data_IF_182725152757
#
_entry.id   IF_182725152757
#
_cell.length_a   1.000
_cell.length_b   1.000
_cell.length_c   1.000
_cell.angle_alpha   90.00
_cell.angle_beta   90.00
_cell.angle_gamma   90.00
#
_symmetry.space_group_name_H-M   'P 1'
#
loop_
_entity.id
_entity.type
_entity.pdbx_description
1 polymer ?
#
# COMPACT_ATOMS: atom_id res chain seq x y z
N UNK A 1 32.98 -0.85 17.00
CA UNK A 1 31.58 -0.80 18.23
C UNK A 1 30.70 0.63 17.46
N UNK A 2 30.47 0.55 16.25
CA UNK A 2 29.71 1.99 15.61
C UNK A 2 28.21 1.70 16.31
N UNK A 3 27.69 1.12 16.65
CA UNK A 3 26.06 0.92 16.87
C UNK A 3 25.77 0.51 18.19
N UNK A 4 26.60 0.52 18.94
CA UNK A 4 26.44 0.37 20.35
C UNK A 4 25.42 1.51 21.30
N UNK A 5 26.21 2.27 21.46
CA UNK A 5 25.52 3.55 21.67
C UNK A 5 24.11 3.47 20.98
N UNK A 6 23.45 3.53 20.42
CA UNK A 6 22.61 3.61 19.25
C UNK A 6 21.29 2.60 19.70
N UNK A 7 21.94 1.42 20.14
CA UNK A 7 21.42 0.01 21.09
C UNK A 7 20.88 0.44 22.28
N UNK A 8 21.70 0.95 22.88
CA UNK A 8 21.83 1.46 24.48
C UNK A 8 20.68 2.26 24.65
N UNK A 9 20.54 3.55 24.07
CA UNK A 9 19.28 4.52 23.31
C UNK A 9 18.01 3.99 23.08
N UNK A 10 18.05 3.29 22.28
CA UNK A 10 17.08 2.62 21.76
C UNK A 10 16.44 1.56 23.04
N UNK A 11 17.54 0.76 23.71
CA UNK A 11 16.88 -0.10 24.70
C UNK A 11 16.34 0.60 26.37
N UNK A 12 17.24 2.01 25.91
CA UNK A 12 16.48 2.75 27.04
C UNK A 12 14.66 3.63 26.91
N UNK A 13 14.67 3.29 25.17
CA UNK A 13 13.38 4.09 24.91
C UNK A 13 13.18 5.21 24.40
N UNK A 14 14.14 5.61 24.49
CA UNK A 14 14.61 7.16 23.98
C UNK A 14 14.93 6.93 22.31
N UNK A 15 14.17 8.45 21.95
CA UNK A 15 13.88 8.47 20.15
C UNK A 15 15.38 8.87 19.68
N UNK A 16 15.48 8.42 18.57
CA UNK A 16 16.24 9.11 17.15
C UNK A 16 15.89 10.42 16.96
N UNK A 17 16.94 11.60 16.61
CA UNK A 17 16.54 12.56 15.92
C UNK A 17 16.23 12.15 14.30
N UNK A 18 16.21 12.85 13.72
CA UNK A 18 16.11 12.74 12.06
C UNK A 18 17.38 12.35 11.36
N UNK A 19 18.54 13.08 11.92
CA UNK A 19 19.85 12.62 11.57
C UNK A 19 20.09 11.31 12.33
N UNK A 20 20.04 11.18 12.63
CA UNK A 20 20.60 9.57 13.96
C UNK A 20 19.54 8.82 12.82
N UNK A 21 18.41 8.72 12.98
CA UNK A 21 17.32 7.74 11.59
C UNK A 21 17.69 7.90 10.80
N UNK A 22 18.05 8.97 9.96
CA UNK A 22 18.52 8.64 8.69
C UNK A 22 19.99 8.36 8.47
N UNK A 23 21.11 8.05 9.42
CA UNK A 23 22.78 7.68 9.17
C UNK A 23 22.18 6.35 9.53
N UNK A 24 21.52 5.87 10.60
CA UNK A 24 21.16 4.62 10.95
C UNK A 24 20.47 3.07 9.36
N UNK A 25 19.65 4.32 9.08
CA UNK A 25 18.61 3.53 7.87
C UNK A 25 19.65 3.16 6.40
N UNK A 26 20.38 4.47 6.36
CA UNK A 26 21.11 4.25 5.38
C UNK A 26 22.21 3.51 5.59
N UNK A 27 23.12 3.00 6.35
CA UNK A 27 23.71 1.85 6.76
C UNK A 27 23.11 1.04 6.80
N UNK A 28 21.83 0.44 7.35
CA UNK A 28 21.44 -0.24 7.35
C UNK A 28 20.73 -0.82 5.94
N UNK A 29 20.67 0.00 4.93
CA UNK A 29 19.87 -0.01 3.47
C UNK A 29 20.97 -0.23 2.80
N UNK A 30 22.11 0.14 3.19
CA UNK A 30 23.54 -0.26 2.40
C UNK A 30 24.57 -1.35 2.60
N UNK A 31 24.37 -2.22 4.01
CA UNK A 31 24.42 -3.72 4.45
C UNK A 31 25.86 -2.80 5.41
N UNK A 32 26.07 -2.01 5.96
CA UNK A 32 26.55 -1.39 6.85
C UNK A 32 26.58 -1.82 8.42
N UNK A 33 25.64 -2.82 8.63
CA UNK A 33 25.40 -2.77 9.95
C UNK A 33 25.77 -4.47 10.36
N UNK A 34 26.47 -4.39 11.11
CA UNK A 34 26.85 -5.95 10.57
C UNK A 34 25.17 -7.06 11.76
N UNK A 35 25.62 -8.36 11.07
CA UNK A 35 24.13 -8.91 11.29
C UNK A 35 23.81 -9.02 13.17
N UNK A 36 24.64 -9.23 13.82
CA UNK A 36 24.40 -9.13 15.24
C UNK A 36 23.74 -8.15 15.72
N UNK A 37 23.97 -6.87 15.62
CA UNK A 37 23.26 -5.16 15.64
C UNK A 37 22.69 -5.29 15.20
N UNK A 38 22.54 -5.69 13.77
CA UNK A 38 21.52 -5.88 13.05
C UNK A 38 19.65 -6.15 13.51
N UNK A 39 20.44 -7.34 14.18
CA UNK A 39 19.31 -8.40 15.01
C UNK A 39 18.68 -6.95 16.07
N UNK A 40 19.62 -6.67 16.33
CA UNK A 40 19.11 -6.35 17.88
C UNK A 40 18.47 -5.27 17.82
N UNK A 41 19.55 -3.82 16.60
CA UNK A 41 18.38 -2.95 16.10
C UNK A 41 17.41 -2.93 15.80
N UNK A 42 16.53 -4.00 14.82
CA UNK A 42 15.12 -3.98 14.16
C UNK A 42 14.84 -4.66 15.69
N UNK A 43 14.93 -5.49 16.26
CA UNK A 43 14.32 -6.15 17.40
C UNK A 43 13.72 -5.01 18.19
N UNK A 44 14.52 -3.99 18.51
CA UNK A 44 13.94 -3.02 19.25
C UNK A 44 13.50 -1.56 18.67
N UNK A 45 13.34 -1.17 17.14
CA UNK A 45 12.53 -0.91 16.16
C UNK A 45 11.17 -1.24 16.30
N UNK A 46 11.31 -2.55 16.21
CA UNK A 46 10.11 -3.30 15.59
C UNK A 46 9.01 -3.34 17.26
N UNK A 47 9.41 -2.87 18.51
CA UNK A 47 8.27 -3.07 20.15
C UNK A 47 7.75 -1.40 19.76
N UNK A 48 8.23 -0.78 19.48
CA UNK A 48 7.82 0.33 19.45
C UNK A 48 7.15 1.24 18.15
N UNK A 49 6.86 2.40 17.93
CA UNK A 49 5.90 2.83 16.74
C UNK A 49 7.64 4.12 16.66
N UNK A 50 7.71 4.20 15.59
CA UNK A 50 8.37 5.44 15.02
C UNK A 50 7.78 7.08 15.56
N UNK A 51 8.70 7.50 15.97
CA UNK A 51 8.04 9.40 15.85
C UNK A 51 8.28 9.82 14.64
N UNK A 52 7.27 11.12 14.44
CA UNK A 52 7.67 11.63 13.11
C UNK A 52 8.41 12.11 12.65
N UNK A 53 9.95 12.19 13.36
CA UNK A 53 10.82 12.78 13.04
C UNK A 53 12.02 11.59 12.78
N UNK A 54 11.55 10.51 13.40
CA UNK A 54 12.51 9.03 12.89
C UNK A 54 12.11 8.73 11.56
N UNK A 55 10.68 8.94 11.20
CA UNK A 55 9.81 8.40 9.97
C UNK A 55 10.34 9.38 8.86
N UNK A 56 10.57 10.92 9.10
CA UNK A 56 11.20 11.62 7.94
C UNK A 56 12.48 11.57 7.76
N UNK A 57 13.15 11.53 8.95
CA UNK A 57 14.84 10.36 8.49
C UNK A 57 14.81 9.23 7.69
N UNK A 58 14.01 8.24 8.08
CA UNK A 58 14.14 7.10 7.95
C UNK A 58 13.66 7.22 6.53
N UNK A 59 12.66 7.93 5.62
CA UNK A 59 12.26 8.08 4.13
C UNK A 59 12.98 9.29 3.87
N UNK A 60 14.21 10.04 4.48
CA UNK A 60 15.23 10.58 3.94
C UNK A 60 16.09 9.52 3.27
N UNK A 61 16.34 8.85 3.78
CA UNK A 61 17.40 7.46 4.14
C UNK A 61 16.97 6.53 2.63
N UNK A 62 15.42 5.98 3.06
CA UNK A 62 15.39 4.95 1.50
C UNK A 62 14.68 5.96 0.32
N UNK A 63 14.40 7.44 0.29
CA UNK A 63 13.83 8.05 -0.94
C UNK A 63 14.71 7.48 -2.48
N UNK A 64 16.30 7.78 -2.13
CA UNK A 64 17.44 7.76 -2.80
C UNK A 64 17.29 6.34 -3.10
N UNK A 65 17.05 5.38 -2.50
CA UNK A 65 16.91 3.61 -2.65
C UNK A 65 15.89 3.32 -3.66
N UNK A 66 15.03 4.32 -3.73
CA UNK A 66 13.40 3.57 -4.55
C UNK A 66 13.94 4.48 -5.50
N UNK A 67 13.99 2.97 -6.76
CA UNK A 67 14.03 3.64 -7.98
C UNK A 67 12.63 4.16 -8.63
N UNK A 68 13.43 5.55 -9.34
CA UNK A 68 12.48 5.89 -9.76
C UNK A 68 11.77 5.79 -11.49
N UNK A 69 10.76 5.78 -11.34
CA UNK A 69 9.76 6.10 -12.87
C UNK A 69 9.97 7.15 -13.87
N UNK A 70 10.42 7.33 -15.02
CA UNK A 70 10.10 8.51 -15.77
C UNK A 70 8.37 9.11 -15.69
N UNK A 71 7.91 10.51 -16.02
CA UNK A 71 6.84 11.00 -15.68
C UNK A 71 6.38 10.44 -16.77
N UNK A 72 4.79 10.14 -16.17
CA UNK A 72 3.81 9.46 -17.55
C UNK A 72 2.69 10.37 -17.44
N UNK A 73 2.77 10.38 -19.41
CA UNK A 73 1.86 11.46 -19.70
C UNK A 73 0.31 10.53 -19.98
N UNK A 74 -0.24 10.63 -19.03
CA UNK A 74 -1.89 10.34 -18.98
C UNK A 74 -2.57 10.87 -18.58
N UNK A 75 -4.10 11.01 -18.75
CA UNK A 75 -5.04 11.82 -17.83
C UNK A 75 -5.63 12.14 -16.73
N UNK A 76 -5.12 10.76 -16.17
CA UNK A 76 -5.50 10.75 -15.14
C UNK A 76 -4.30 10.26 -14.20
N UNK A 77 -4.24 10.94 -13.00
CA UNK A 77 -3.27 10.73 -11.80
C UNK A 77 -3.22 9.14 -11.97
N UNK A 78 -2.18 8.16 -11.76
CA UNK A 78 -1.96 6.59 -11.66
C UNK A 78 -2.10 6.58 -9.94
N UNK A 79 -2.97 5.35 -9.74
CA UNK A 79 -3.01 4.92 -8.68
C UNK A 79 -1.99 3.61 -7.63
N UNK A 80 -1.10 4.51 -6.97
CA UNK A 80 0.00 3.24 -6.54
C UNK A 80 -1.05 2.30 -5.35
N UNK A 81 -0.74 0.90 -5.29
CA UNK A 81 -0.97 0.13 -4.42
C UNK A 81 0.01 -0.55 -3.98
N UNK A 82 0.82 -0.32 -2.79
CA UNK A 82 1.41 -1.43 -2.05
C UNK A 82 1.17 -2.52 -1.18
N UNK A 83 1.17 -3.53 -1.56
CA UNK A 83 0.74 -4.69 -1.29
C UNK A 83 1.46 -5.36 -0.37
N UNK A 84 1.43 -5.44 0.97
CA UNK A 84 2.70 -5.72 1.89
C UNK A 84 1.42 -6.74 3.04
N UNK A 85 0.75 -6.75 2.94
CA UNK A 85 -0.30 -7.74 4.01
C UNK A 85 0.33 -8.72 5.05
N UNK A 86 -0.05 -8.67 5.57
CA UNK A 86 0.71 -9.54 6.84
C UNK A 86 0.13 -10.73 7.32
N UNK A 87 -1.06 -10.39 8.10
CA UNK A 87 -2.11 -11.32 8.37
C UNK A 87 -3.33 -11.44 7.50
N UNK A 88 -3.67 -11.95 6.99
CA UNK A 88 -5.06 -11.71 6.05
C UNK A 88 -6.26 -12.57 6.89
N UNK A 89 -7.04 -12.23 7.05
CA UNK A 89 -8.40 -12.51 7.50
C UNK A 89 -9.45 -12.91 6.82
N UNK A 90 -9.21 -11.92 5.43
CA UNK A 90 -9.82 -11.89 4.17
C UNK A 90 -9.69 -12.38 2.70
N UNK A 91 -9.99 -12.76 1.79
CA UNK A 91 -9.45 -12.68 0.51
C UNK A 91 -8.48 -11.88 0.11
N UNK A 92 -7.27 -11.49 -0.95
CA UNK A 92 -6.82 -10.91 -1.38
C UNK A 92 -7.73 -10.17 -2.33
N UNK A 93 -7.97 -8.75 -2.17
CA UNK A 93 -9.12 -8.48 -3.26
C UNK A 93 -8.13 -6.92 -4.09
N UNK A 94 -7.35 -6.89 -4.10
CA UNK A 94 -5.75 -5.92 -4.38
C UNK A 94 -6.15 -5.82 -5.92
N UNK A 95 -6.40 -6.87 -6.89
CA UNK A 95 -5.86 -7.41 -8.00
C UNK A 95 -7.19 -6.56 -8.46
N UNK A 96 -8.73 -6.90 -7.50
CA UNK A 96 -10.27 -6.55 -8.00
C UNK A 96 -10.19 -5.12 -7.83
N UNK A 97 -9.64 -4.10 -6.92
CA UNK A 97 -9.74 -2.51 -7.21
C UNK A 97 -8.94 -2.08 -8.76
N UNK A 98 -7.66 -2.95 -8.54
CA UNK A 98 -6.73 -2.55 -9.51
C UNK A 98 -7.19 -2.96 -10.89
N UNK A 99 -7.83 -4.03 -11.75
CA UNK A 99 -8.58 -4.06 -12.18
C UNK A 99 -9.78 -3.06 -12.85
N UNK A 100 -10.86 -2.98 -11.56
CA UNK A 100 -11.74 -1.88 -12.08
C UNK A 100 -11.55 -0.71 -12.13
N UNK A 101 -9.90 -0.52 -11.99
CA UNK A 101 -9.73 1.33 -12.20
C UNK A 101 -9.22 1.15 -13.76
N UNK A 102 -8.22 -0.07 -13.92
CA UNK A 102 -8.03 0.01 -15.04
C UNK A 102 -9.02 -0.03 -16.51
N UNK A 103 -10.53 -0.56 -15.78
CA UNK A 103 -11.32 -0.44 -17.25
C UNK A 103 -11.52 0.89 -17.59
N UNK A 104 -11.45 1.86 -17.11
CA UNK A 104 -11.59 2.85 -16.97
C UNK A 104 -10.53 3.70 -17.63
N UNK A 105 -9.49 3.35 -17.41
CA UNK A 105 -8.04 3.55 -18.34
C UNK A 105 -7.47 4.56 -16.69
N UNK A 106 -7.57 4.45 -16.02
CA UNK A 106 -6.77 5.01 -14.75
C UNK A 106 -5.47 3.94 -14.62
N UNK A 107 -3.99 4.39 -14.88
CA UNK A 107 -3.31 3.77 -14.55
C UNK A 107 -3.08 2.81 -12.98
N UNK A 108 -2.55 1.85 -13.30
CA UNK A 108 -2.31 1.55 -11.56
C UNK A 108 -1.27 0.79 -11.53
N UNK A 109 -0.52 1.43 -10.52
CA UNK A 109 1.16 0.43 -10.24
C UNK A 109 0.65 -0.19 -8.91
N UNK A 110 0.64 -1.41 -8.99
CA UNK A 110 0.94 -2.15 -7.75
C UNK A 110 2.30 -2.98 -7.69
N UNK A 111 2.98 -2.51 -6.10
CA UNK A 111 4.01 -3.54 -5.81
C UNK A 111 4.01 -3.84 -4.68
N UNK A 112 4.87 -5.63 -4.71
CA UNK A 112 4.82 -6.11 -3.56
C UNK A 112 5.92 -7.18 -3.90
N UNK A 113 5.33 -8.33 -2.81
CA UNK A 113 6.35 -9.48 -2.39
C UNK A 113 5.74 -10.59 -3.61
N UNK A 114 6.79 -11.60 -3.87
CA UNK A 114 6.01 -12.86 -4.56
C UNK A 114 5.20 -13.80 -3.56
N UNK A 115 5.56 -14.09 -2.43
CA UNK A 115 5.07 -14.56 -1.13
C UNK A 115 4.77 -13.58 -0.12
N UNK A 116 3.31 -13.79 0.37
CA UNK A 116 2.72 -13.37 1.81
C UNK A 116 3.46 -14.35 2.44
N UNK A 117 3.05 -13.54 3.69
CA UNK A 117 3.08 -14.39 5.34
C UNK A 117 2.18 -15.65 5.27
N UNK A 118 0.47 -14.79 5.27
CA UNK A 118 -0.45 -15.91 5.45
C UNK A 118 -1.24 -15.54 4.16
N UNK A 119 -2.12 -16.19 3.84
CA UNK A 119 -2.89 -16.38 2.75
C UNK A 119 -2.06 -16.03 1.07
N UNK A 120 -2.93 -15.82 0.09
CA UNK A 120 -2.07 -15.48 -1.00
C UNK A 120 -1.92 -14.30 -1.20
N UNK A 121 -0.64 -14.42 -1.94
CA UNK A 121 0.11 -12.94 -2.47
C UNK A 121 -0.24 -12.34 -3.70
N UNK A 122 -0.54 -11.13 -3.53
CA UNK A 122 -1.45 -10.29 -4.63
C UNK A 122 -0.33 -10.38 -6.07
N UNK A 123 0.70 -11.26 -6.01
CA UNK A 123 1.68 -11.67 -7.27
C UNK A 123 0.64 -12.94 -7.73
N UNK A 124 0.26 -13.73 -7.36
CA UNK A 124 -0.15 -14.99 -7.43
C UNK A 124 -1.48 -14.72 -8.15
N UNK A 125 -2.26 -13.89 -7.23
CA UNK A 125 -3.65 -13.37 -8.01
C UNK A 125 -3.45 -13.13 -9.47
N UNK A 126 -2.91 -11.88 -9.43
CA UNK A 126 -3.00 -11.44 -11.01
C UNK A 126 -2.19 -12.38 -12.10
N UNK A 127 -1.49 -13.27 -11.30
CA UNK A 127 -1.15 -14.30 -12.92
C UNK A 127 -2.30 -15.00 -12.97
N UNK A 128 -2.64 -15.40 -12.07
CA UNK A 128 -4.55 -16.24 -12.57
C UNK A 128 -4.84 -15.28 -12.95
N UNK A 129 -5.01 -14.46 -12.57
CA UNK A 129 -5.72 -13.51 -13.91
C UNK A 129 -4.87 -12.19 -15.14
N UNK A 130 -4.34 -13.55 -15.69
CA UNK A 130 -3.37 -13.16 -16.81
C UNK A 130 -2.41 -12.10 -16.65
N UNK A 131 -2.23 -11.22 -14.91
CA UNK A 131 -0.95 -10.02 -15.08
C UNK A 131 0.08 -10.74 -14.54
N UNK A 132 1.01 -10.23 -15.22
CA UNK A 132 2.36 -10.99 -15.42
C UNK A 132 3.17 -10.05 -14.55
N UNK A 133 3.82 -10.41 -13.69
CA UNK A 133 5.00 -9.26 -12.90
C UNK A 133 5.91 -8.71 -13.83
N UNK A 134 6.26 -7.53 -14.01
CA UNK A 134 6.99 -6.65 -14.96
C UNK A 134 8.51 -7.44 -14.09
N UNK A 135 9.23 -7.46 -15.10
CA UNK A 135 10.70 -7.98 -14.91
C UNK A 135 11.56 -6.31 -14.54
N UNK A 136 11.32 -5.24 -14.52
CA UNK A 136 11.67 -3.83 -15.20
C UNK A 136 10.47 -3.07 -14.72
N UNK A 137 11.25 -1.94 -14.06
CA UNK A 137 10.48 -0.67 -14.44
C UNK A 137 10.16 0.10 -15.56
N UNK A 138 11.19 -0.50 -16.02
CA UNK A 138 10.90 0.24 -18.09
C UNK A 138 9.80 -0.57 -18.19
N UNK A 139 9.60 -1.97 -18.33
CA UNK A 139 8.23 -3.03 -18.59
C UNK A 139 7.16 -2.17 -17.73
N UNK A 140 6.96 -1.92 -16.45
CA UNK A 140 5.94 -1.89 -15.91
C UNK A 140 5.50 -0.16 -15.88
N UNK A 141 6.39 0.89 -16.45
CA UNK A 141 6.43 2.10 -17.27
C UNK A 141 5.41 2.02 -18.61
N UNK A 142 5.83 0.97 -19.43
CA UNK A 142 5.07 0.56 -20.69
C UNK A 142 4.01 0.11 -20.31
N UNK A 143 3.57 -1.01 -19.33
CA UNK A 143 2.28 -1.30 -19.10
C UNK A 143 1.71 -0.48 -18.56
N UNK A 144 1.88 0.86 -18.09
CA UNK A 144 0.56 2.22 -16.99
C UNK A 144 0.64 2.77 -18.78
N UNK A 145 1.61 3.33 -20.11
CA UNK A 145 1.16 4.06 -20.80
C UNK A 145 0.74 3.25 -21.69
N UNK A 146 0.10 1.89 -22.00
CA UNK A 146 -0.60 1.10 -22.23
C UNK A 146 -2.27 1.01 -21.69
N UNK A 147 -1.97 1.23 -20.43
CA UNK A 147 -3.24 1.58 -19.64
C UNK A 147 -3.60 0.21 -19.21
N UNK A 148 -2.50 -0.42 -18.68
CA UNK A 148 -2.32 -1.59 -17.98
C UNK A 148 -2.16 -1.62 -16.44
N UNK A 149 -2.65 -2.81 -15.83
CA UNK A 149 -2.14 -2.25 -14.47
C UNK A 149 -0.85 -3.13 -14.64
N UNK A 150 0.57 -2.61 -13.83
CA UNK A 150 1.77 -3.26 -13.40
C UNK A 150 1.83 -3.66 -12.64
N UNK A 151 2.55 -4.08 -11.83
CA UNK A 151 2.88 -5.29 -10.83
C UNK A 151 4.10 -5.03 -11.10
N UNK A 152 4.75 -4.50 -9.96
CA UNK A 152 6.18 -4.79 -9.69
C UNK A 152 6.63 -5.39 -8.50
N UNK A 153 7.54 -6.62 -8.24
CA UNK A 153 8.45 -6.82 -7.16
C UNK A 153 9.45 -5.80 -6.45
N UNK A 154 9.23 -6.02 -5.18
CA UNK A 154 10.00 -4.85 -4.47
C UNK A 154 11.42 -5.01 -4.99
N UNK A 155 11.94 -6.25 -4.93
CA UNK A 155 13.25 -6.58 -5.79
C UNK A 155 13.52 -5.50 -6.59
N UNK A 156 12.80 -5.37 -7.52
CA UNK A 156 12.99 -4.76 -8.67
C UNK A 156 12.36 -2.80 -8.70
N UNK A 157 12.08 -2.39 -7.46
CA UNK A 157 11.86 -1.76 -7.25
C UNK A 157 12.81 -0.84 -6.27
N UNK A 158 13.03 -1.54 -5.34
CA UNK A 158 13.77 -1.13 -3.93
C UNK A 158 14.78 -2.58 -2.94
N UNK A 159 15.71 -2.61 -3.82
CA UNK A 159 16.40 -3.88 -3.44
C UNK A 159 17.12 -3.97 -1.50
N UNK A 160 17.30 -2.94 -1.73
CA UNK A 160 17.54 -2.83 0.05
C UNK A 160 16.44 -3.33 1.31
N UNK A 161 15.11 -2.81 0.22
CA UNK A 161 13.85 -2.76 1.38
C UNK A 161 13.20 -4.13 1.22
N UNK A 162 13.92 -4.83 0.05
CA UNK A 162 13.47 -6.14 -0.31
C UNK A 162 13.82 -7.15 0.10
N UNK A 163 15.89 -6.49 1.03
CA UNK A 163 16.57 -7.34 1.80
C UNK A 163 15.85 -7.27 2.99
N UNK A 164 16.03 -5.96 3.43
CA UNK A 164 15.09 -5.67 4.92
C UNK A 164 13.64 -6.56 5.05
N UNK A 165 12.80 -6.83 4.31
CA UNK A 165 11.21 -7.59 4.26
C UNK A 165 11.99 -8.89 4.50
N UNK A 166 12.77 -9.24 3.64
CA UNK A 166 13.06 -10.43 4.02
C UNK A 166 13.87 -11.76 5.22
N UNK A 167 14.16 -10.42 5.70
CA UNK A 167 14.50 -10.57 7.42
C UNK A 167 13.47 -10.90 8.40
N UNK A 168 12.17 -10.52 8.23
CA UNK A 168 10.87 -10.32 8.90
C UNK A 168 11.10 -12.16 9.33
N UNK A 169 10.81 -13.37 8.61
CA UNK A 169 10.89 -14.21 8.60
C UNK A 169 11.46 -15.04 9.77
N UNK A 170 12.88 -14.22 9.50
CA UNK A 170 13.92 -14.76 10.99
C UNK A 170 13.73 -13.69 12.10
N UNK A 171 13.22 -12.68 12.38
CA UNK A 171 13.13 -11.55 13.21
C UNK A 171 11.34 -11.84 13.95
N UNK A 172 10.55 -12.70 13.09
CA UNK A 172 9.55 -12.84 13.58
C UNK A 172 8.42 -11.52 14.23
N UNK A 173 8.85 -10.55 13.22
CA UNK A 173 8.12 -8.89 13.06
C UNK A 173 7.94 -8.73 11.51
N UNK A 174 7.91 -7.41 11.64
CA UNK A 174 8.45 -6.84 9.78
C UNK A 174 7.15 -5.67 9.92
N UNK A 175 6.47 -5.28 10.67
CA UNK A 175 5.50 -4.36 10.41
C UNK A 175 6.08 -2.98 10.12
N UNK A 176 7.95 -2.36 10.86
CA UNK A 176 8.41 -1.50 10.46
C UNK A 176 8.74 -1.74 9.00
N UNK A 177 9.08 -2.72 8.32
CA UNK A 177 9.79 -2.98 6.75
C UNK A 177 8.70 -3.08 6.10
N UNK A 178 7.31 -3.26 6.67
CA UNK A 178 5.78 -3.58 6.00
C UNK A 178 5.68 -1.79 5.96
N UNK A 179 5.74 -0.38 6.51
CA UNK A 179 5.57 0.34 6.77
C UNK A 179 6.32 1.46 6.01
N UNK A 180 7.64 0.87 5.83
CA UNK A 180 8.56 1.67 4.92
C UNK A 180 8.45 0.83 3.48
N UNK A 181 7.79 -0.05 2.76
CA UNK A 181 7.17 -0.48 1.69
C UNK A 181 6.23 -0.20 1.64
N UNK A 182 5.33 0.52 2.11
CA UNK A 182 4.04 1.28 1.86
C UNK A 182 4.25 2.66 1.59
N UNK A 183 5.46 3.47 1.83
CA UNK A 183 5.88 4.64 2.09
C UNK A 183 6.82 4.73 0.74
N UNK A 184 7.54 3.70 0.13
CA UNK A 184 7.88 3.65 -1.73
C UNK A 184 7.21 3.76 -2.29
N UNK A 185 7.62 5.06 -2.94
CA UNK A 185 7.12 6.17 -4.00
C UNK A 185 8.02 5.98 -5.14
N UNK A 186 7.64 5.24 -6.30
CA UNK A 186 8.66 4.97 -7.54
C UNK A 186 7.84 6.37 -8.58
N UNK A 187 6.68 6.76 -8.23
CA UNK A 187 5.93 7.76 -9.37
C UNK A 187 6.67 9.53 -8.75
N UNK A 188 7.57 8.99 -7.29
CA UNK A 188 8.07 10.97 -7.29
C UNK A 188 6.56 11.61 -6.74
N UNK A 189 5.57 11.50 -6.06
CA UNK A 189 4.66 12.42 -5.44
C UNK A 189 3.58 12.43 -7.23
N UNK A 190 3.81 11.86 -8.33
CA UNK A 190 3.09 12.07 -9.13
C UNK A 190 0.98 10.86 -8.49
N UNK A 191 1.27 9.92 -8.04
CA UNK A 191 0.41 9.01 -8.09
C UNK A 191 -0.66 9.58 -6.89
N UNK A 192 -1.67 8.93 -6.73
CA UNK A 192 -2.51 8.23 -5.57
C UNK A 192 -2.03 7.15 -4.65
N UNK A 193 -1.36 7.48 -3.87
CA UNK A 193 -1.11 6.74 -3.43
C UNK A 193 -2.19 6.04 -1.79
N UNK A 194 -2.65 4.78 -2.37
CA UNK A 194 -3.86 3.95 -1.13
C UNK A 194 -2.39 3.71 -0.10
N UNK A 195 -2.89 4.09 1.16
CA UNK A 195 -2.19 4.14 2.42
C UNK A 195 -2.71 3.56 3.64
N UNK A 196 -3.06 2.57 3.20
CA UNK A 196 -3.72 1.23 4.55
C UNK A 196 -2.85 2.19 5.71
N UNK A 197 -3.78 1.98 6.79
CA UNK A 197 -2.79 1.98 8.64
C UNK A 197 -3.45 0.54 9.10
N UNK A 198 -2.72 0.56 10.26
CA UNK A 198 -3.18 -1.00 10.85
C UNK A 198 -3.57 -0.48 12.48
N UNK A 199 -2.82 0.60 13.15
CA UNK A 199 -3.73 1.39 13.77
C UNK A 199 -3.80 2.77 13.96
N UNK A 200 -4.48 3.31 14.97
CA UNK A 200 -4.86 4.95 14.97
C UNK A 200 -3.86 5.66 14.91
N UNK A 201 -2.78 5.12 16.07
CA UNK A 201 -1.45 6.39 15.99
C UNK A 201 -0.41 6.10 14.45
N UNK A 202 -0.49 5.09 13.92
CA UNK A 202 -0.34 4.90 12.15
C UNK A 202 -1.16 6.04 11.59
N UNK A 203 -1.99 5.69 11.40
CA UNK A 203 -2.93 6.91 10.66
C UNK A 203 -2.47 8.07 11.34
N UNK A 204 -2.44 9.02 12.47
CA UNK A 204 -2.45 10.26 12.69
C UNK A 204 -0.74 10.62 12.47
N UNK A 205 0.15 9.81 12.37
CA UNK A 205 1.79 10.01 12.07
C UNK A 205 1.86 10.14 10.25
N UNK A 206 1.21 9.15 9.71
CA UNK A 206 1.03 9.06 8.39
C UNK A 206 0.24 10.40 7.46
N UNK A 207 -0.83 10.72 8.13
CA UNK A 207 -1.67 11.68 8.28
C UNK A 207 -0.72 13.18 8.03
N UNK A 208 -0.01 13.40 9.25
CA UNK A 208 1.11 14.55 9.02
C UNK A 208 2.14 14.54 8.36
N UNK A 209 2.91 13.51 7.66
CA UNK A 209 3.89 13.22 6.98
C UNK A 209 2.79 13.39 5.58
N UNK A 210 2.09 12.96 5.20
CA UNK A 210 1.57 12.77 3.96
C UNK A 210 1.03 14.77 3.84
N UNK A 211 0.65 15.21 4.35
CA UNK A 211 0.28 17.04 4.56
C UNK A 211 1.45 17.46 4.57
N UNK A 212 2.61 17.13 5.20
CA UNK A 212 3.98 17.66 5.09
C UNK A 212 4.44 17.98 3.45
N UNK A 213 4.19 16.27 2.93
CA UNK A 213 4.86 16.73 1.79
C UNK A 213 3.92 16.67 0.64
N UNK A 214 3.25 17.33 0.48
CA UNK A 214 1.68 17.85 -0.13
C UNK A 214 1.61 16.78 -0.83
N UNK A 215 1.51 15.37 -0.61
CA UNK A 215 1.10 14.02 -1.30
C UNK A 215 0.16 14.30 -1.53
N UNK A 216 -0.54 13.41 -2.42
CA UNK A 216 -1.92 12.69 -3.04
C UNK A 216 -2.48 11.40 -1.86
N UNK A 217 -2.97 10.95 -1.48
CA UNK A 217 -3.33 9.79 -0.57
C UNK A 217 -4.56 9.86 -0.29
N UNK A 218 -4.85 8.55 -0.33
CA UNK A 218 -6.20 7.94 0.37
C UNK A 218 -5.60 7.44 1.66
N UNK A 219 -6.00 7.84 2.83
CA UNK A 219 -5.78 7.42 4.37
C UNK A 219 -7.03 6.22 5.08
N UNK A 220 -6.75 5.11 5.19
CA UNK A 220 -8.02 4.34 5.74
C UNK A 220 -7.21 2.99 6.13
N UNK A 221 -7.95 2.87 7.36
CA UNK A 221 -7.58 1.47 8.44
C UNK A 221 -8.25 0.14 7.61
N UNK A 222 -6.89 -0.48 7.82
CA UNK A 222 -6.98 -1.93 7.94
C UNK A 222 -6.83 -2.95 8.67
N UNK A 223 -7.43 -4.37 8.68
CA UNK A 223 -6.36 -4.87 10.12
C UNK A 223 -5.36 -5.67 9.19
N UNK A 224 -5.23 -5.73 8.00
CA UNK A 224 -4.07 -6.29 7.88
C UNK A 224 -3.06 -5.64 6.49
N UNK A 225 -3.08 -4.47 6.72
CA UNK A 225 -2.09 -3.27 6.00
C UNK A 225 -2.36 -3.09 4.69
N UNK A 226 -3.34 -3.93 4.15
CA UNK A 226 -3.36 -4.20 2.37
C UNK A 226 -4.25 -2.84 1.89
N UNK A 227 -3.15 -2.83 0.59
CA UNK A 227 -4.30 -0.97 -0.48
C UNK A 227 -5.72 -1.39 -0.43
N UNK A 228 -6.53 -2.53 0.45
CA UNK A 228 -8.10 -2.70 -0.49
C UNK A 228 -8.67 -2.64 0.90
N UNK A 229 -9.84 -2.39 1.37
CA UNK A 229 -10.80 -1.86 2.68
C UNK A 229 -11.32 -3.41 2.47
N UNK A 230 -11.26 -3.70 4.40
CA UNK A 230 -12.32 -4.91 4.24
C UNK A 230 -13.99 -5.05 3.26
N UNK A 231 -14.08 -6.28 2.95
CA UNK A 231 -14.94 -6.27 1.93
C UNK A 231 -16.38 -6.34 2.67
N UNK A 232 -16.31 -6.21 4.28
CA UNK A 232 -17.32 -6.86 4.99
C UNK A 232 -18.00 -5.45 5.91
N UNK A 233 -16.75 -4.40 5.96
CA UNK A 233 -17.17 -3.29 6.87
C UNK A 233 -16.34 -2.28 5.99
N UNK A 234 -16.44 -0.57 6.26
CA UNK A 234 -16.14 0.52 5.44
C UNK A 234 -15.58 0.86 6.54
N UNK A 235 -13.85 1.20 6.47
CA UNK A 235 -13.36 2.15 7.26
C UNK A 235 -13.86 3.63 7.28
N UNK A 236 -13.19 4.51 8.18
CA UNK A 236 -13.42 5.71 7.43
C UNK A 236 -12.14 5.98 6.20
N UNK A 237 -12.68 6.78 5.60
CA UNK A 237 -11.65 6.98 4.63
C UNK A 237 -11.34 8.67 4.49
N UNK A 238 -10.14 9.18 3.89
CA UNK A 238 -9.71 10.03 3.91
C UNK A 238 -8.60 10.93 2.66
N UNK A 239 -8.94 11.69 2.40
CA UNK A 239 -8.28 12.12 1.39
C UNK A 239 -7.09 13.16 1.49
N UNK A 240 -5.94 12.45 1.71
CA UNK A 240 -4.71 13.69 1.75
C UNK A 240 -4.45 14.06 0.23
N UNK A 241 -4.56 15.86 0.42
CA UNK A 241 -4.34 16.61 -0.84
C UNK A 241 -4.07 18.00 -0.82
N UNK A 242 -2.51 18.18 -1.27
CA UNK A 242 -2.33 19.62 -1.27
C UNK A 242 -2.06 20.22 0.40
N UNK A 243 -1.76 19.17 1.56
CA UNK A 243 -1.62 19.63 2.86
C UNK A 243 -2.73 19.68 3.98
N UNK A 244 -3.68 19.37 2.93
CA UNK A 244 -4.82 18.80 3.60
C UNK A 244 -5.94 18.11 3.61
N UNK A 245 -6.58 17.67 4.37
CA UNK A 245 -7.51 16.45 4.98
C UNK A 245 -8.72 16.58 4.47
N UNK A 246 -9.61 15.81 3.56
CA UNK A 246 -10.90 15.52 3.17
C UNK A 246 -11.47 14.52 3.95
N UNK A 247 -12.59 14.24 4.63
CA UNK A 247 -13.57 13.12 4.56
C UNK A 247 -13.96 13.16 3.80
N UNK A 248 -13.90 11.62 2.95
CA UNK A 248 -14.94 11.18 1.87
C UNK A 248 -15.77 10.46 2.63
N UNK A 249 -15.40 9.25 3.46
CA UNK A 249 -16.37 8.88 3.82
C UNK A 249 -16.05 8.34 5.61
N UNK A 250 -17.03 8.04 6.29
CA UNK A 250 -17.29 7.86 8.07
C UNK A 250 -17.21 6.06 7.82
N UNK A 251 -16.60 5.69 8.63
CA UNK A 251 -16.34 4.53 9.45
C UNK A 251 -18.24 3.70 9.39
N UNK A 252 -17.88 2.48 8.80
CA UNK A 252 -19.68 1.66 9.02
C UNK A 252 -18.97 0.37 9.43
N UNK A 253 -19.75 -0.14 10.67
CA UNK A 253 -19.22 -1.22 10.94
C UNK A 253 -20.40 -2.22 10.53
N UNK A 254 -21.32 -1.99 10.03
CA UNK A 254 -22.09 -3.52 9.37
C UNK A 254 -21.72 -3.64 8.30
N UNK A 255 -21.96 -4.97 8.79
CA UNK A 255 -21.50 -5.55 7.23
C UNK A 255 -21.80 -5.88 6.10
N UNK A 256 -21.72 -5.61 5.11
CA UNK A 256 -22.24 -5.43 3.52
C UNK A 256 -21.98 -6.58 2.50
N UNK A 257 -21.46 -7.82 2.84
CA UNK A 257 -20.87 -8.56 1.87
C UNK A 257 -22.41 -9.69 1.84
N UNK A 258 -23.16 -9.28 0.51
CA UNK A 258 -24.29 -10.08 0.88
C UNK A 258 -23.97 -11.38 -0.03
N UNK A 259 -22.56 -11.70 -0.44
CA UNK A 259 -21.91 -12.58 -1.53
C UNK A 259 -21.12 -13.69 -0.28
N UNK A 260 -20.90 -14.67 -0.26
CA UNK A 260 -19.60 -15.53 0.02
C UNK A 260 -18.46 -14.61 -0.61
N UNK A 261 -17.66 -14.95 0.47
CA UNK A 261 -16.27 -14.47 -0.25
C UNK A 261 -15.26 -15.92 -0.49
N UNK A 262 -14.36 -15.94 -0.97
CA UNK A 262 -13.38 -17.11 -1.41
C UNK A 262 -12.81 -17.08 0.12
N UNK A 263 -12.04 -18.34 0.57
CA UNK A 263 -11.07 -18.82 1.32
C UNK A 263 -10.09 -17.64 1.41
N UNK A 264 -9.65 -17.40 2.57
CA UNK A 264 -7.78 -16.90 2.50
C UNK A 264 -6.83 -17.61 1.05
N UNK A 265 -6.78 -18.62 1.50
CA UNK A 265 -5.43 -19.15 0.84
C UNK A 265 -6.36 -20.50 -0.70
N UNK A 266 -7.14 -19.48 -1.05
CA UNK A 266 -7.48 -20.33 -2.05
C UNK A 266 -7.53 -19.23 -3.32
N UNK A 267 -5.97 -19.58 -3.21
CA UNK A 267 -5.66 -18.81 -4.83
C UNK A 267 -6.56 -18.51 -5.97
N UNK A 268 -6.87 -19.52 -6.35
CA UNK A 268 -7.92 -20.43 -8.04
C UNK A 268 -9.38 -19.36 -7.68
N UNK A 269 -9.71 -19.53 -6.37
CA UNK A 269 -11.34 -19.40 -6.02
C UNK A 269 -10.90 -17.71 -5.92
N UNK A 270 -10.41 -17.51 -5.39
CA UNK A 270 -10.09 -15.71 -5.25
C UNK A 270 -10.06 -15.22 -6.51
N UNK A 271 -9.30 -16.13 -7.86
CA UNK A 271 -9.02 -15.17 -9.07
C UNK A 271 -10.73 -15.14 -9.70
N UNK A 272 -10.78 -16.82 -9.55
CA UNK A 272 -12.46 -16.81 -10.42
C UNK A 272 -13.65 -16.12 -9.58
N UNK A 273 -13.46 -15.64 -8.62
CA UNK A 273 -14.56 -14.84 -7.63
C UNK A 273 -14.03 -13.48 -8.14
N UNK A 274 -12.56 -12.85 -8.21
CA UNK A 274 -12.89 -11.40 -8.85
C UNK A 274 -13.21 -11.42 -10.57
N UNK A 275 -12.98 -12.35 -11.14
CA UNK A 275 -13.59 -12.48 -12.54
C UNK A 275 -15.17 -12.00 -12.61
N UNK A 276 -15.84 -13.24 -11.62
CA UNK A 276 -17.34 -13.22 -11.64
C UNK A 276 -18.19 -11.68 -11.03
N UNK A 277 -17.00 -10.94 -10.23
CA UNK A 277 -17.53 -9.33 -9.71
C UNK A 277 -17.17 -8.85 -11.16
N UNK A 278 -15.97 -8.62 -11.72
CA UNK A 278 -15.76 -7.87 -12.97
C UNK A 278 -16.36 -8.51 -13.93
N UNK A 279 -17.08 -9.06 -14.53
CA UNK A 279 -18.28 -9.83 -15.49
C UNK A 279 -19.51 -9.47 -14.65
N UNK A 280 -20.05 -8.96 -13.52
CA UNK A 280 -21.58 -8.62 -13.18
C UNK A 280 -21.63 -9.76 -12.63
N UNK A 281 -21.45 -10.90 -12.69
CA UNK A 281 -22.17 -11.87 -11.87
C UNK A 281 -22.42 -12.32 -10.64
N UNK A 282 -21.10 -11.64 -9.96
CA UNK A 282 -21.07 -11.30 -8.49
C UNK A 282 -21.46 -9.87 -8.21
N UNK A 283 -21.73 -9.28 -7.37
CA UNK A 283 -21.59 -7.84 -6.97
C UNK A 283 -20.32 -7.64 -6.07
N UNK A 284 -19.82 -6.27 -6.79
CA UNK A 284 -19.10 -6.00 -6.01
C UNK A 284 -19.28 -5.63 -4.64
N UNK A 285 -18.69 -5.82 -3.37
CA UNK A 285 -18.94 -5.51 -2.28
C UNK A 285 -18.96 -4.00 -1.97
N UNK A 286 -20.06 -3.44 -1.32
CA UNK A 286 -20.09 -2.19 -1.13
C UNK A 286 -18.99 -1.29 -0.69
N UNK A 287 -18.43 -2.01 0.64
CA UNK A 287 -16.72 -1.20 0.99
C UNK A 287 -15.84 -1.09 -0.27
N UNK A 288 -15.68 -2.13 -1.33
CA UNK A 288 -14.68 -1.71 -2.08
C UNK A 288 -15.50 -0.71 -3.12
N UNK A 289 -16.85 -1.00 -3.55
CA UNK A 289 -17.12 -0.10 -4.64
C UNK A 289 -17.24 1.73 -3.97
N UNK A 290 -17.02 1.87 -2.58
CA UNK A 290 -17.00 2.98 -2.64
C UNK A 290 -15.55 3.49 -2.19
N UNK A 291 -14.42 2.78 -1.51
CA UNK A 291 -12.88 2.63 -2.34
C UNK A 291 -12.73 3.25 -3.49
N UNK A 292 -13.23 2.33 -4.88
CA UNK A 292 -13.26 2.59 -5.83
C UNK A 292 -13.72 3.96 -5.86
N UNK A 293 -14.72 4.71 -6.03
CA UNK A 293 -15.33 5.91 -5.82
C UNK A 293 -14.04 7.21 -5.18
N UNK A 294 -13.68 6.93 -3.97
CA UNK A 294 -12.50 7.46 -3.94
C UNK A 294 -11.44 7.55 -4.41
N UNK A 295 -10.94 6.57 -5.03
CA UNK A 295 -10.11 6.36 -6.24
C UNK A 295 -10.00 7.13 -7.40
N UNK A 296 -11.64 7.08 -7.90
CA UNK A 296 -11.89 8.04 -9.40
C UNK A 296 -12.04 9.60 -9.11
N UNK A 297 -12.46 10.15 -7.65
CA UNK A 297 -12.23 11.43 -7.37
C UNK A 297 -10.66 11.99 -7.11
N UNK A 298 -10.16 10.89 -5.94
CA UNK A 298 -8.71 10.99 -5.90
C UNK A 298 -7.75 11.19 -7.04
N UNK A 299 -7.96 10.49 -8.12
CA UNK A 299 -7.21 10.52 -9.07
C UNK A 299 -7.95 11.46 -10.24
N UNK A 300 -8.80 12.43 -10.10
CA UNK A 300 -9.02 13.34 -11.14
C UNK A 300 -9.95 12.88 -12.37
N UNK A 301 -10.76 11.14 -12.39
CA UNK A 301 -11.38 11.25 -13.49
C UNK A 301 -12.85 11.55 -12.90
N UNK A 302 -13.26 11.96 -11.59
CA UNK A 302 -14.50 12.49 -11.51
C UNK A 302 -13.85 13.83 -10.54
N UNK A 303 -15.29 14.72 -11.00
CA UNK A 303 -14.99 16.12 -10.68
C UNK A 303 -14.83 16.48 -9.06
N UNK A 304 -16.04 15.62 -8.66
CA UNK A 304 -16.43 15.64 -6.99
C UNK A 304 -17.02 13.96 -6.94
N UNK A 305 -17.27 14.17 -5.50
CA UNK A 305 -17.36 12.46 -4.38
C UNK A 305 -19.00 12.12 -5.15
N UNK A 306 -19.89 13.39 -5.74
CA UNK A 306 -21.26 12.21 -5.85
C UNK A 306 -21.22 12.23 -7.50
N UNK A 307 -20.61 12.78 -8.37
CA UNK A 307 -19.85 11.92 -10.01
C UNK A 307 -18.99 10.55 -9.60
N UNK A 308 -17.93 10.73 -8.48
CA UNK A 308 -17.23 9.39 -8.27
C UNK A 308 -18.54 8.43 -8.22
N UNK A 309 -19.31 8.62 -7.01
CA UNK A 309 -20.37 7.56 -6.63
C UNK A 309 -20.86 7.38 -7.59
N UNK A 310 -21.91 8.12 -8.39
CA UNK A 310 -22.64 7.24 -9.51
C UNK A 310 -21.98 6.82 -10.87
N UNK A 311 -20.73 7.06 -11.08
CA UNK A 311 -19.34 6.29 -11.87
C UNK A 311 -19.85 4.79 -11.44
N UNK A 312 -19.30 5.16 -9.90
CA UNK A 312 -19.31 3.57 -9.29
C UNK A 312 -20.26 2.48 -9.24
N UNK A 313 -21.18 3.33 -8.98
CA UNK A 313 -22.37 2.30 -8.74
C UNK A 313 -22.73 1.88 -10.40
N UNK A 314 -22.65 2.36 -11.18
CA UNK A 314 -22.98 2.10 -12.60
C UNK A 314 -21.56 1.22 -13.42
N UNK A 315 -20.26 1.19 -13.00
CA UNK A 315 -19.76 0.13 -13.11
C UNK A 315 -19.23 -1.03 -12.47
N UNK A 316 -19.95 -1.15 -11.13
CA UNK A 316 -19.82 -2.06 -10.60
C UNK A 316 -21.23 -2.78 -9.90
N UNK A 317 -22.47 -2.25 -10.60
CA UNK A 317 -23.62 -2.45 -10.27
C UNK A 317 -24.49 -2.81 -9.11
N UNK A 318 -23.65 -1.92 -8.16
CA UNK A 318 -23.64 -1.47 -6.46
C UNK A 318 -24.25 -0.66 -5.91
N UNK A 319 -26.05 -0.43 -5.55
CA UNK A 319 -26.61 1.04 -5.36
C UNK A 319 -25.89 1.14 -3.98
N UNK A 320 -25.03 0.42 -3.62
CA UNK A 320 -24.40 1.08 -2.00
C UNK A 320 -22.92 2.28 -1.74
N UNK A 321 -22.81 2.90 -3.18
CA UNK A 321 -22.55 3.59 -3.13
C UNK A 321 -22.91 4.83 -2.91
N UNK A 322 -24.40 4.99 -2.70
CA UNK A 322 -25.45 6.44 -2.63
C UNK A 322 -25.19 6.57 -1.23
#
# INVERSE_FOLDING_TARGET
MAWAHTIDALAAEQSLSEQEAETLFAAIFDGGVPDLELGGLLALLEQRTLTQQELVGVLAALSPRVFQMNALDTPWRPVLMPSYGAQREQPNLVPLLAMSLQRLGIPVLAHGMLSGERGVATAGIFRELGIMPCASLAQAQQALRDGQVAFVLTGALAPALADLLALRVRLGGGALARLLARLADPLGGAALQLMPTEHDHERVMLQSLLCDHAASALLFETGDGEPVVDAQCRPAIDLVRGGSVQALFDAEATPRCAHPLPAVDDLQGTARWITGVLEGRIPMPAPIANQFACCLYGAGYAQDMNEAKAIAAVETGSLAAA
#
